data_IF_712444254946
#
_entry.id   IF_712444254946
#
_cell.length_a   1.000
_cell.length_b   1.000
_cell.length_c   1.000
_cell.angle_alpha   90.00
_cell.angle_beta   90.00
_cell.angle_gamma   90.00
#
_symmetry.space_group_name_H-M   'P 1'
#
loop_
_entity.id
_entity.type
_entity.pdbx_description
1 polymer ?
#
# COMPACT_ATOMS: atom_id res chain seq x y z
N UNK A 1 22.47 14.21 19.69
CA UNK A 1 20.78 13.33 18.40
C UNK A 1 19.77 14.47 18.98
N UNK A 2 19.23 15.12 17.99
CA UNK A 2 18.06 15.38 18.34
C UNK A 2 17.01 14.56 18.56
N UNK A 3 16.10 14.84 19.89
CA UNK A 3 14.79 14.23 20.35
C UNK A 3 13.73 14.39 19.45
N UNK A 4 13.24 13.67 18.79
CA UNK A 4 11.97 13.68 18.24
C UNK A 4 10.97 13.39 18.87
N UNK A 5 9.49 13.78 19.10
CA UNK A 5 8.21 13.17 19.67
C UNK A 5 7.47 12.36 18.63
N UNK A 6 6.53 11.51 19.43
CA UNK A 6 5.63 11.13 18.73
C UNK A 6 4.83 11.73 17.79
N UNK A 7 4.77 12.85 17.95
CA UNK A 7 3.82 14.20 17.32
C UNK A 7 4.50 14.35 15.99
N UNK A 8 5.55 15.15 16.31
CA UNK A 8 6.94 14.92 14.96
C UNK A 8 6.88 13.70 13.90
N UNK A 9 6.90 12.35 14.59
CA UNK A 9 6.95 11.38 14.15
C UNK A 9 5.54 11.23 13.07
N UNK A 10 4.57 11.73 13.56
CA UNK A 10 3.60 11.65 12.86
C UNK A 10 3.09 12.38 12.11
N UNK A 11 4.06 13.50 12.03
CA UNK A 11 3.66 15.03 11.57
C UNK A 11 4.74 14.81 10.34
N UNK A 12 5.96 14.16 10.51
CA UNK A 12 6.69 13.82 8.98
C UNK A 12 6.08 12.60 8.62
N UNK A 13 5.17 11.87 8.98
CA UNK A 13 4.56 10.66 7.50
C UNK A 13 3.48 11.29 7.14
N UNK A 14 3.36 12.57 7.12
CA UNK A 14 2.30 13.84 6.48
C UNK A 14 3.10 14.83 5.48
N UNK A 15 4.45 14.44 5.62
CA UNK A 15 5.47 15.56 4.74
C UNK A 15 5.39 14.73 3.68
N UNK A 16 5.31 16.05 2.39
CA UNK A 16 5.81 15.17 1.07
C UNK A 16 6.72 14.66 0.73
N UNK A 17 8.02 14.83 1.50
CA UNK A 17 8.84 13.23 1.31
C UNK A 17 9.02 12.00 2.03
N UNK A 18 7.52 11.95 2.92
CA UNK A 18 7.43 10.54 3.40
C UNK A 18 6.29 10.31 2.48
N UNK A 19 5.24 11.39 1.58
CA UNK A 19 3.95 10.66 0.83
C UNK A 19 4.43 10.65 -0.54
N UNK A 20 5.44 11.15 -1.31
CA UNK A 20 5.34 10.92 -2.65
C UNK A 20 6.54 9.74 -3.35
N UNK A 21 6.27 9.05 -4.16
CA UNK A 21 7.26 8.13 -4.34
C UNK A 21 8.49 9.13 -4.81
N UNK A 22 7.99 10.05 -5.66
CA UNK A 22 9.32 10.78 -7.01
C UNK A 22 10.05 11.46 -5.95
N UNK A 23 10.07 12.03 -4.64
CA UNK A 23 10.38 12.76 -4.07
C UNK A 23 12.09 12.88 -3.64
N UNK A 24 12.73 13.57 -4.26
CA UNK A 24 14.66 13.45 -4.01
C UNK A 24 15.07 12.65 -2.48
N UNK A 25 14.30 13.05 -1.65
CA UNK A 25 15.00 12.97 -0.14
C UNK A 25 13.88 11.95 0.10
N UNK A 26 12.60 11.09 -0.38
CA UNK A 26 11.47 10.45 0.31
C UNK A 26 12.01 8.96 0.95
N UNK A 27 13.37 8.71 0.25
CA UNK A 27 13.84 7.18 0.87
C UNK A 27 14.73 7.46 1.85
N UNK A 28 15.69 8.50 2.08
CA UNK A 28 16.33 8.71 3.14
C UNK A 28 14.96 9.79 4.44
N UNK A 29 14.31 10.26 4.16
CA UNK A 29 13.51 10.70 5.00
C UNK A 29 12.59 9.52 5.35
N UNK A 30 11.78 8.66 4.74
CA UNK A 30 11.33 7.45 5.41
C UNK A 30 11.82 6.81 6.02
N UNK A 31 13.03 6.48 5.78
CA UNK A 31 14.25 5.84 6.68
C UNK A 31 14.42 6.23 8.01
N UNK A 32 14.62 7.74 8.12
CA UNK A 32 14.68 8.53 9.41
C UNK A 32 13.31 8.37 10.11
N UNK A 33 11.85 8.49 9.55
CA UNK A 33 11.23 8.27 10.39
C UNK A 33 10.71 6.84 10.74
N UNK A 34 11.01 5.81 9.90
CA UNK A 34 10.83 4.94 10.54
C UNK A 34 11.67 4.05 11.49
N UNK A 35 13.43 4.77 11.86
CA UNK A 35 14.08 4.59 13.10
C UNK A 35 13.87 5.74 13.92
N UNK A 36 12.90 6.54 13.91
CA UNK A 36 11.65 7.35 14.94
C UNK A 36 11.00 5.78 15.28
N UNK A 37 10.01 5.59 14.98
CA UNK A 37 9.04 4.43 15.56
C UNK A 37 9.50 3.11 15.76
N UNK A 38 10.72 2.58 15.36
CA UNK A 38 11.51 1.45 16.09
C UNK A 38 12.23 2.19 17.89
N UNK A 39 13.02 3.42 17.70
CA UNK A 39 12.75 3.62 19.04
C UNK A 39 11.91 3.84 20.26
N UNK A 40 10.87 4.25 19.24
CA UNK A 40 9.32 4.46 20.29
C UNK A 40 9.21 3.32 20.33
N UNK A 41 9.02 2.09 19.85
CA UNK A 41 8.05 0.88 19.91
C UNK A 41 9.32 0.46 21.07
N UNK A 42 10.27 -0.06 20.61
CA UNK A 42 11.27 -0.51 21.73
C UNK A 42 11.40 0.30 23.07
N UNK A 43 10.93 1.49 23.22
CA UNK A 43 11.08 2.19 24.36
C UNK A 43 9.72 1.75 25.40
N UNK A 44 8.92 1.98 24.59
CA UNK A 44 7.57 1.48 25.09
C UNK A 44 7.50 0.07 25.85
N UNK A 45 8.17 -1.20 24.53
CA UNK A 45 8.02 -2.13 25.13
C UNK A 45 8.90 -2.48 26.11
N UNK A 46 10.13 -2.01 26.81
CA UNK A 46 10.74 -1.76 28.13
C UNK A 46 10.56 -0.91 28.99
N UNK A 47 9.40 -0.47 29.15
CA UNK A 47 8.64 -0.14 30.48
C UNK A 47 9.28 1.25 31.04
N UNK A 48 9.73 2.10 30.27
CA UNK A 48 10.14 3.33 30.58
C UNK A 48 9.15 4.39 31.31
N UNK A 49 9.22 5.44 32.36
CA UNK A 49 7.79 6.36 32.82
C UNK A 49 7.45 7.24 32.16
N UNK A 50 6.42 7.44 32.44
CA UNK A 50 5.46 8.43 31.37
C UNK A 50 5.65 9.62 31.28
N UNK A 51 7.18 10.08 31.64
CA UNK A 51 7.55 11.73 31.33
C UNK A 51 8.82 11.00 30.02
N UNK A 52 9.16 10.27 29.88
CA UNK A 52 10.04 9.68 28.42
C UNK A 52 9.47 9.11 26.90
N UNK A 53 7.95 8.73 27.58
CA UNK A 53 7.78 7.79 26.50
C UNK A 53 7.45 8.71 25.18
N UNK A 54 7.36 9.94 25.01
CA UNK A 54 7.19 10.80 24.10
C UNK A 54 8.40 11.01 23.03
N UNK A 55 9.47 11.38 23.10
CA UNK A 55 10.68 11.24 22.70
C UNK A 55 11.67 10.30 22.24
N UNK A 56 11.77 10.30 21.25
CA UNK A 56 13.12 9.53 20.94
C UNK A 56 14.47 10.09 20.35
N UNK A 57 15.87 9.84 19.88
CA UNK A 57 17.02 10.27 19.16
C UNK A 57 16.81 9.54 18.17
N UNK A 58 16.51 9.79 17.06
CA UNK A 58 16.92 9.66 15.86
C UNK A 58 18.21 10.43 14.98
N UNK A 59 19.46 9.87 14.05
CA UNK A 59 20.16 10.17 13.72
C UNK A 59 20.00 11.30 12.51
N UNK A 60 20.52 12.35 12.46
CA UNK A 60 20.16 12.74 11.40
C UNK A 60 20.16 12.14 9.79
N UNK A 61 19.67 12.35 8.77
CA UNK A 61 20.17 11.68 7.69
C UNK A 61 20.59 13.40 6.73
N UNK A 62 21.17 12.72 5.87
CA UNK A 62 22.12 13.37 4.55
C UNK A 62 20.62 13.58 3.55
N UNK A 63 20.70 14.97 3.26
CA UNK A 63 20.15 15.44 2.01
C UNK A 63 20.79 16.06 1.56
N UNK A 64 20.60 16.57 0.11
CA UNK A 64 20.97 17.05 -1.26
C UNK A 64 20.15 18.67 -1.56
N UNK A 65 20.78 19.70 -1.16
CA UNK A 65 19.45 20.88 -0.95
C UNK A 65 20.97 21.63 -1.99
N UNK A 66 20.18 22.31 -3.10
CA UNK A 66 20.90 23.22 -4.06
C UNK A 66 22.79 23.01 -4.47
N UNK A 67 22.87 21.28 -4.40
CA UNK A 67 23.92 20.96 -4.48
C UNK A 67 25.03 20.64 -3.30
N UNK A 68 24.38 21.06 -2.26
CA UNK A 68 24.92 20.71 -0.51
C UNK A 68 24.64 19.91 0.49
N UNK A 69 25.49 18.86 0.37
CA UNK A 69 24.93 17.99 1.81
C UNK A 69 25.01 18.74 2.82
N UNK A 70 23.42 18.22 3.16
CA UNK A 70 23.31 18.65 4.42
C UNK A 70 22.64 18.00 5.26
N UNK A 71 22.92 17.95 6.39
CA UNK A 71 22.55 17.15 7.39
C UNK A 71 21.39 17.78 8.55
N UNK A 72 19.93 16.94 8.14
CA UNK A 72 18.94 17.41 8.85
C UNK A 72 18.82 16.95 10.07
N UNK A 73 19.08 17.71 11.34
CA UNK A 73 18.74 16.94 13.11
C UNK A 73 17.39 17.02 13.56
N UNK A 74 15.83 17.28 12.77
CA UNK A 74 15.31 17.31 13.33
C UNK A 74 14.00 17.70 12.47
N UNK A 75 12.44 17.89 12.48
CA UNK A 75 11.86 17.99 11.97
C UNK A 75 11.50 18.98 11.92
N UNK A 76 11.66 20.22 11.63
CA UNK A 76 10.79 21.86 11.55
C UNK A 76 10.37 22.05 10.17
N UNK A 77 9.05 22.01 10.48
CA UNK A 77 8.28 22.32 9.52
C UNK A 77 8.85 24.02 8.56
N UNK A 78 9.42 24.02 7.44
CA UNK A 78 9.91 24.95 6.62
C UNK A 78 9.26 25.39 5.86
N UNK A 79 8.48 26.40 5.90
CA UNK A 79 7.73 27.23 5.39
C UNK A 79 8.53 28.00 4.21
N UNK A 80 8.88 27.79 2.65
CA UNK A 80 9.21 28.59 1.65
C UNK A 80 8.52 28.05 0.66
N UNK A 81 7.15 28.81 0.38
CA UNK A 81 7.45 29.83 -0.73
C UNK A 81 8.02 29.74 -2.11
N UNK A 82 7.73 29.77 -3.30
CA UNK A 82 8.10 29.74 -4.52
C UNK A 82 7.41 29.37 -5.48
N UNK A 83 7.01 30.21 -6.73
CA UNK A 83 6.20 30.12 -7.93
C UNK A 83 7.77 29.69 -8.80
N UNK A 84 7.09 29.20 -10.03
CA UNK A 84 8.01 28.70 -11.15
C UNK A 84 6.81 28.27 -11.86
N UNK A 85 6.67 29.91 -12.89
CA UNK A 85 6.17 28.87 -14.49
C UNK A 85 7.08 28.56 -15.42
N UNK A 86 7.07 27.99 -16.64
CA UNK A 86 7.72 28.01 -17.71
C UNK A 86 6.27 26.81 -18.50
N UNK A 87 6.00 27.29 -19.72
CA UNK A 87 5.50 26.31 -20.48
C UNK A 87 6.29 25.91 -21.86
N UNK A 88 5.63 25.44 -22.42
CA UNK A 88 5.84 24.89 -23.76
C UNK A 88 4.91 23.60 -24.74
N UNK A 89 4.32 23.98 -25.46
CA UNK A 89 3.61 22.47 -26.45
C UNK A 89 4.16 23.24 -27.79
N UNK A 90 3.37 22.30 -28.95
CA UNK A 90 3.56 20.51 -29.07
C UNK A 90 3.69 20.07 -30.55
N UNK A 91 3.81 18.80 -30.46
CA UNK A 91 3.74 18.27 -32.08
C UNK A 91 4.49 17.85 -33.14
N UNK A 92 4.54 16.71 -34.18
CA UNK A 92 3.77 15.65 -33.87
C UNK A 92 3.90 14.21 -34.45
N UNK A 93 3.07 13.40 -34.20
CA UNK A 93 2.86 11.86 -34.98
C UNK A 93 4.03 10.87 -35.66
N UNK A 94 4.25 9.55 -35.55
CA UNK A 94 4.04 8.66 -36.62
C UNK A 94 3.48 7.40 -35.69
N UNK A 95 2.47 6.83 -36.45
CA UNK A 95 1.80 5.17 -36.76
C UNK A 95 2.55 4.96 -37.39
N UNK A 96 2.69 3.35 -37.32
CA UNK A 96 1.86 2.52 -38.32
C UNK A 96 1.57 1.30 -37.48
N UNK A 97 0.08 1.27 -37.85
CA UNK A 97 -0.62 0.00 -38.01
C UNK A 97 -0.44 -1.38 -37.37
N UNK A 98 -1.94 -2.16 -37.14
CA UNK A 98 -1.34 -3.51 -36.37
C UNK A 98 -1.27 -4.49 -36.44
N UNK A 99 -0.71 -5.28 -35.71
CA UNK A 99 -0.77 -6.82 -35.75
C UNK A 99 -2.00 -7.41 -35.47
N UNK A 100 -1.99 -8.60 -36.97
CA UNK A 100 -2.89 -9.24 -36.82
C UNK A 100 -3.38 -10.26 -35.15
N UNK A 101 -4.86 -10.79 -35.35
CA UNK A 101 -5.14 -11.31 -33.87
C UNK A 101 -4.56 -12.66 -34.02
N UNK A 102 -4.11 -13.10 -32.53
CA UNK A 102 -3.72 -14.36 -32.05
C UNK A 102 -4.78 -14.83 -31.96
N UNK A 103 -4.38 -16.58 -32.49
CA UNK A 103 -5.42 -17.38 -32.52
C UNK A 103 -5.62 -17.99 -31.25
N UNK A 104 -6.87 -18.47 -30.63
CA UNK A 104 -7.38 -18.79 -29.22
C UNK A 104 -6.27 -20.15 -29.02
N UNK A 105 -5.31 -19.81 -27.90
CA UNK A 105 -5.14 -21.07 -27.25
C UNK A 105 -6.21 -21.53 -26.46
N UNK A 106 -6.16 -23.09 -26.80
CA UNK A 106 -6.96 -24.26 -26.17
C UNK A 106 -6.52 -24.50 -24.71
N UNK A 107 -7.80 -24.42 -23.56
CA UNK A 107 -7.24 -25.04 -22.87
C UNK A 107 -6.69 -25.84 -21.80
N UNK A 108 -5.76 -25.90 -21.00
CA UNK A 108 -4.98 -27.11 -20.04
C UNK A 108 -4.24 -26.53 -19.32
N UNK A 109 -3.30 -25.44 -19.50
CA UNK A 109 -2.36 -24.51 -19.25
C UNK A 109 -2.98 -24.19 -17.70
N UNK A 110 -2.27 -24.50 -16.50
CA UNK A 110 -3.02 -23.96 -15.05
C UNK A 110 -2.68 -22.03 -15.57
N UNK A 111 -3.16 -21.43 -15.26
CA UNK A 111 -3.08 -20.10 -15.44
C UNK A 111 -1.95 -19.72 -14.65
N UNK A 112 -1.32 -18.53 -15.22
CA UNK A 112 -0.14 -17.94 -14.80
C UNK A 112 -0.46 -16.89 -13.98
N UNK A 113 -0.52 -17.09 -12.56
CA UNK A 113 -0.62 -15.50 -11.93
C UNK A 113 0.45 -15.68 -10.78
N UNK A 114 0.70 -14.14 -10.51
CA UNK A 114 1.14 -13.72 -10.01
C UNK A 114 1.07 -13.00 -8.40
N UNK A 115 1.58 -12.76 -7.63
CA UNK A 115 0.78 -12.26 -6.21
C UNK A 115 1.91 -11.42 -5.59
N UNK A 116 1.49 -9.72 -5.38
CA UNK A 116 2.13 -8.69 -5.19
C UNK A 116 1.97 -8.33 -4.28
N UNK A 117 2.98 -8.63 -2.90
CA UNK A 117 2.78 -7.88 -1.54
C UNK A 117 3.15 -6.71 -1.42
N UNK A 118 2.49 -5.65 -0.82
CA UNK A 118 2.84 -4.32 -0.45
C UNK A 118 2.84 -4.32 1.11
N UNK A 119 3.65 -4.11 1.66
CA UNK A 119 4.05 -3.59 3.49
C UNK A 119 3.46 -2.59 3.49
N UNK A 120 3.11 -2.12 4.78
CA UNK A 120 2.83 -1.28 5.75
C UNK A 120 3.89 -0.02 5.94
N UNK A 121 3.82 0.98 6.73
CA UNK A 121 4.82 1.47 6.75
C UNK A 121 5.75 1.03 7.95
N UNK A 122 6.79 1.24 7.32
CA UNK A 122 8.20 0.40 8.32
C UNK A 122 8.10 -1.10 8.16
N UNK A 123 7.27 -1.83 7.25
CA UNK A 123 7.37 -3.49 6.99
C UNK A 123 8.45 -3.89 7.17
N UNK A 124 9.11 -3.41 5.65
CA UNK A 124 10.64 -3.94 5.48
C UNK A 124 11.96 -3.93 6.82
N UNK A 125 11.32 -3.08 7.61
CA UNK A 125 12.68 -1.95 8.52
C UNK A 125 11.49 -2.23 10.10
N UNK A 126 10.93 -3.03 9.87
CA UNK A 126 10.58 -3.22 11.76
C UNK A 126 9.65 -4.32 11.75
N UNK A 127 8.51 -4.27 11.63
CA UNK A 127 7.42 -5.45 11.50
C UNK A 127 7.53 -7.01 10.96
N UNK A 128 8.00 -6.44 9.47
CA UNK A 128 8.53 -7.07 8.63
C UNK A 128 7.18 -8.48 8.61
N UNK A 129 6.12 -8.03 8.81
CA UNK A 129 4.47 -8.66 8.59
C UNK A 129 4.55 -9.22 7.48
N UNK A 130 4.12 -8.18 6.23
CA UNK A 130 3.75 -8.47 5.44
C UNK A 130 4.52 -9.58 4.48
N UNK A 131 6.00 -8.95 4.29
CA UNK A 131 7.30 -9.68 3.91
C UNK A 131 7.69 -10.98 4.55
N UNK A 132 7.60 -11.46 5.67
CA UNK A 132 7.49 -12.81 6.27
C UNK A 132 6.50 -13.83 5.93
N UNK A 133 5.37 -12.96 5.58
CA UNK A 133 3.70 -14.25 5.03
C UNK A 133 4.71 -14.62 3.73
N UNK A 134 4.70 -13.24 2.75
CA UNK A 134 4.97 -13.66 1.39
C UNK A 134 6.24 -14.25 1.39
N UNK A 135 7.43 -13.74 1.95
CA UNK A 135 8.49 -15.13 1.91
C UNK A 135 8.13 -16.25 1.78
N UNK A 136 7.09 -17.23 2.93
CA UNK A 136 6.38 -18.43 2.72
C UNK A 136 5.55 -18.64 2.10
N UNK A 137 4.60 -17.71 1.76
CA UNK A 137 3.69 -17.66 0.32
C UNK A 137 3.84 -18.82 -0.49
N UNK A 138 4.79 -18.44 -1.72
CA UNK A 138 5.03 -19.27 -2.93
C UNK A 138 5.41 -20.64 -2.55
N UNK A 139 5.75 -21.20 -1.18
CA UNK A 139 5.97 -23.00 -1.15
C UNK A 139 4.44 -23.41 -0.19
N UNK A 140 3.50 -22.27 0.01
CA UNK A 140 2.53 -23.10 1.03
C UNK A 140 1.63 -23.42 -0.33
N UNK A 141 1.37 -21.66 -1.28
CA UNK A 141 0.09 -21.98 -2.82
C UNK A 141 0.86 -22.54 -4.02
N UNK A 142 1.65 -22.48 -3.93
CA UNK A 142 2.87 -22.97 -5.39
C UNK A 142 2.35 -22.07 -6.30
N UNK A 143 2.10 -20.77 -6.51
CA UNK A 143 1.98 -19.51 -7.16
C UNK A 143 3.51 -18.54 -6.79
N UNK A 144 3.36 -17.99 -7.83
CA UNK A 144 4.92 -17.11 -7.94
C UNK A 144 4.72 -15.74 -6.67
N UNK A 145 5.56 -15.29 -6.10
CA UNK A 145 4.63 -14.22 -5.08
C UNK A 145 6.23 -13.45 -5.26
N UNK A 146 5.62 -12.08 -4.70
CA UNK A 146 6.88 -10.85 -4.47
C UNK A 146 5.99 -9.74 -3.47
N UNK A 147 7.49 -9.29 -2.70
CA UNK A 147 7.45 -8.19 -1.90
C UNK A 147 8.13 -7.23 -2.64
N UNK A 148 7.09 -5.51 -2.21
CA UNK A 148 7.18 -4.32 -2.56
C UNK A 148 7.07 -3.99 -1.03
N UNK A 149 8.01 -2.46 -0.53
CA UNK A 149 7.65 -1.51 0.47
C UNK A 149 6.74 -0.57 -0.39
N UNK A 150 5.97 -0.17 0.37
CA UNK A 150 5.13 1.07 0.32
C UNK A 150 5.46 1.72 -0.47
N UNK A 151 6.38 2.33 -0.54
CA UNK A 151 6.88 3.46 -1.65
C UNK A 151 7.01 3.18 -2.85
N UNK A 152 7.14 1.80 -3.28
CA UNK A 152 7.51 1.24 -4.19
C UNK A 152 6.50 1.34 -5.35
N UNK A 153 6.20 1.91 -5.67
CA UNK A 153 4.61 2.30 -6.43
C UNK A 153 5.33 2.19 -7.58
N UNK A 154 6.05 2.71 -8.78
CA UNK A 154 6.21 2.85 -9.93
C UNK A 154 6.97 1.35 -10.10
N UNK A 155 8.06 0.78 -9.10
CA UNK A 155 8.51 -0.75 -9.34
C UNK A 155 7.81 -1.48 -9.13
N UNK A 156 6.61 -1.88 -8.39
CA UNK A 156 5.15 -2.13 -8.77
C UNK A 156 4.88 -2.55 -10.20
N UNK A 157 4.52 -0.75 -9.90
CA UNK A 157 3.88 -0.78 -11.82
C UNK A 157 4.55 -1.28 -12.69
N UNK A 158 5.96 -0.81 -12.98
CA UNK A 158 6.86 -1.35 -13.84
C UNK A 158 7.47 -3.22 -14.07
N UNK A 159 6.75 -3.97 -12.72
CA UNK A 159 7.04 -5.20 -12.66
C UNK A 159 5.54 -5.54 -13.05
N UNK A 160 4.74 -5.06 -13.09
CA UNK A 160 3.46 -5.59 -13.85
C UNK A 160 3.45 -5.36 -14.89
N UNK A 161 3.53 -4.54 -15.41
CA UNK A 161 4.40 -4.04 -16.93
C UNK A 161 4.82 -5.13 -17.39
N UNK A 162 5.93 -5.59 -16.64
CA UNK A 162 7.06 -6.41 -17.49
C UNK A 162 6.40 -7.75 -17.19
N UNK A 163 5.66 -8.09 -16.87
CA UNK A 163 4.96 -9.39 -16.60
C UNK A 163 4.56 -10.17 -18.24
N UNK A 164 4.74 -11.38 -18.48
CA UNK A 164 4.45 -12.30 -20.12
C UNK A 164 2.76 -12.07 -19.83
N UNK A 165 2.54 -11.48 -21.22
CA UNK A 165 0.79 -11.23 -21.69
C UNK A 165 0.06 -12.58 -21.46
N UNK A 166 -1.06 -12.39 -20.75
CA UNK A 166 -1.89 -13.29 -20.15
C UNK A 166 -1.83 -13.94 -18.85
N UNK A 167 -0.42 -13.23 -18.00
CA UNK A 167 -0.38 -12.96 -16.62
C UNK A 167 -1.31 -12.44 -15.87
N UNK A 168 -2.34 -13.89 -15.06
CA UNK A 168 -3.40 -12.47 -14.26
C UNK A 168 -2.24 -12.13 -12.62
N UNK A 169 -2.52 -10.91 -12.37
CA UNK A 169 -2.09 -10.10 -10.74
C UNK A 169 -2.57 -10.20 -10.09
N UNK A 170 -2.19 -10.21 -9.08
CA UNK A 170 -3.40 -9.84 -7.60
C UNK A 170 -2.27 -8.85 -6.89
N UNK A 171 -2.60 -8.08 -6.66
CA UNK A 171 -1.81 -6.89 -5.74
C UNK A 171 -2.74 -6.97 -4.42
N UNK A 172 -1.89 -7.19 -3.00
CA UNK A 172 -2.24 -7.15 -2.39
C UNK A 172 -1.89 -5.97 -1.01
N UNK A 173 -2.15 -5.12 -0.83
CA UNK A 173 -1.55 -3.97 0.30
C UNK A 173 -2.14 -3.74 1.30
N UNK A 174 -1.27 -3.58 2.53
CA UNK A 174 -1.56 -3.67 3.94
C UNK A 174 -1.43 -2.48 4.37
N UNK A 175 -2.33 -1.72 5.16
CA UNK A 175 -1.96 -0.52 5.68
C UNK A 175 -1.84 1.08 4.85
N UNK A 176 -0.66 1.61 4.93
CA UNK A 176 -0.10 2.34 4.08
C UNK A 176 0.26 1.78 2.61
N UNK A 177 0.70 -0.08 2.53
CA UNK A 177 0.75 -0.11 1.32
C UNK A 177 -0.30 -1.07 0.55
N UNK A 178 -1.52 -0.74 1.32
CA UNK A 178 -3.26 -0.47 0.75
C UNK A 178 -3.09 1.07 -0.33
N UNK A 179 -3.29 2.05 0.49
CA UNK A 179 -2.73 3.20 -0.12
C UNK A 179 -2.05 3.25 -1.27
N UNK A 180 -1.02 2.43 -1.47
CA UNK A 180 -0.02 2.66 -2.65
C UNK A 180 -0.49 1.38 -3.64
N UNK A 181 -1.16 0.40 -2.98
CA UNK A 181 -2.03 -0.26 -4.13
C UNK A 181 -2.77 0.09 -4.82
N UNK A 182 -4.12 1.19 -4.03
CA UNK A 182 -5.01 1.74 -4.74
C UNK A 182 -4.67 2.76 -5.64
N UNK A 183 -3.12 3.45 -5.49
CA UNK A 183 -2.62 4.69 -6.26
C UNK A 183 -2.19 3.29 -7.48
N UNK A 184 -1.42 2.63 -7.52
CA UNK A 184 -1.24 2.00 -8.81
C UNK A 184 -1.87 1.37 -9.51
N UNK A 185 -3.09 0.50 -8.85
CA UNK A 185 -4.39 -0.10 -9.85
C UNK A 185 -4.99 1.14 -10.92
N UNK A 186 -5.03 2.55 -9.43
CA UNK A 186 -5.04 3.91 -10.39
C UNK A 186 -4.98 4.50 -11.74
N UNK A 187 -3.06 3.95 -11.41
CA UNK A 187 -2.38 4.69 -12.27
C UNK A 187 -2.59 3.78 -13.78
N UNK A 188 -2.55 2.58 -12.97
CA UNK A 188 -2.48 1.43 -14.09
C UNK A 188 -3.84 1.61 -15.18
N UNK A 189 -5.15 1.84 -14.56
CA UNK A 189 -6.19 2.42 -15.37
C UNK A 189 -6.09 3.25 -16.20
N UNK A 190 -5.72 4.41 -15.53
CA UNK A 190 -5.36 5.80 -16.95
C UNK A 190 -4.41 5.40 -17.53
N UNK A 191 -3.28 4.23 -17.35
CA UNK A 191 -2.62 4.14 -18.61
C UNK A 191 -3.43 3.06 -19.74
N UNK A 192 -4.71 2.34 -19.33
CA UNK A 192 -5.36 1.51 -20.31
C UNK A 192 -4.88 0.29 -20.12
N UNK A 193 -4.67 -0.19 -18.85
CA UNK A 193 -4.35 -1.63 -18.29
C UNK A 193 -4.79 -1.75 -16.72
N UNK A 194 -5.19 -3.19 -16.84
CA UNK A 194 -5.52 -3.14 -14.95
C UNK A 194 -5.21 -4.71 -14.70
N UNK A 195 -5.37 -4.93 -13.18
CA UNK A 195 -4.84 -6.40 -12.75
C UNK A 195 -5.85 -7.16 -12.38
N UNK A 196 -5.95 -8.27 -12.44
CA UNK A 196 -7.09 -9.11 -11.71
C UNK A 196 -7.56 -8.89 -10.59
N UNK A 197 -7.10 -8.51 -9.39
CA UNK A 197 -7.30 -8.31 -7.96
C UNK A 197 -6.56 -7.31 -7.78
N UNK A 198 -7.32 -6.48 -7.04
CA UNK A 198 -7.03 -5.32 -5.83
C UNK A 198 -7.43 -6.04 -4.46
N UNK A 199 -6.22 -6.35 -3.77
CA UNK A 199 -6.95 -6.61 -2.08
C UNK A 199 -6.28 -5.29 -1.37
N UNK A 200 -7.00 -4.39 -0.47
CA UNK A 200 -6.84 -3.52 0.37
C UNK A 200 -6.92 -4.35 1.64
N UNK A 201 -5.80 -4.30 2.81
CA UNK A 201 -5.95 -4.59 3.88
C UNK A 201 -5.49 -3.85 4.93
N UNK A 202 -6.92 -3.13 5.46
CA UNK A 202 -7.25 -2.25 6.69
C UNK A 202 -6.15 -0.91 5.91
N UNK A 203 -6.85 -0.77 4.71
CA UNK A 203 -5.53 0.64 4.04
C UNK A 203 -5.35 2.22 4.86
N UNK A 204 -4.96 2.60 5.59
CA UNK A 204 -4.28 3.97 5.93
C UNK A 204 -3.96 5.13 4.83
N UNK A 205 -3.97 6.00 4.61
CA UNK A 205 -3.41 7.14 3.57
C UNK A 205 -4.36 8.59 3.77
N UNK A 206 -3.54 9.73 3.17
CA UNK A 206 -3.92 10.83 3.23
C UNK A 206 -5.30 10.82 2.24
N UNK A 207 -5.57 10.15 1.00
CA UNK A 207 -6.14 10.36 -0.10
C UNK A 207 -7.50 9.61 0.34
N UNK A 208 -7.78 8.95 1.15
CA UNK A 208 -8.80 8.38 1.65
C UNK A 208 -10.48 9.18 1.36
N UNK A 209 -9.94 10.57 1.21
CA UNK A 209 -11.32 11.36 0.90
C UNK A 209 -11.26 11.33 -0.67
N UNK A 210 -10.23 11.29 -1.71
CA UNK A 210 -10.29 11.36 -2.60
C UNK A 210 -11.23 10.34 -3.58
N UNK A 211 -12.39 10.86 -4.06
CA UNK A 211 -13.21 9.95 -5.21
C UNK A 211 -12.84 9.60 -6.40
N UNK A 212 -11.64 10.19 -6.78
CA UNK A 212 -11.32 9.99 -8.34
C UNK A 212 -10.31 9.02 -7.51
N UNK A 213 -9.39 9.21 -6.92
CA UNK A 213 -8.19 8.24 -6.79
C UNK A 213 -9.02 6.32 -6.12
N UNK A 214 -10.57 6.77 -5.45
CA UNK A 214 -11.01 5.20 -5.87
C UNK A 214 -11.77 4.51 -6.42
N UNK A 215 -12.15 5.68 -7.38
CA UNK A 215 -12.90 5.40 -8.79
C UNK A 215 -11.39 4.91 -9.64
N UNK A 216 -10.57 5.61 -9.80
CA UNK A 216 -9.64 4.80 -10.62
C UNK A 216 -9.10 3.23 -10.45
N UNK A 217 -8.96 3.91 -8.82
CA UNK A 217 -8.60 2.41 -8.72
C UNK A 217 -9.40 0.98 -8.93
N UNK A 218 -10.87 1.16 -8.74
CA UNK A 218 -11.67 0.35 -9.21
C UNK A 218 -11.66 0.08 -10.73
N UNK A 219 -11.20 0.95 -11.09
CA UNK A 219 -11.46 0.99 -12.75
C UNK A 219 -10.31 0.04 -14.05
N UNK A 220 -9.07 0.36 -12.71
CA UNK A 220 -7.82 -0.59 -12.62
C UNK A 220 -7.75 -2.21 -12.24
N UNK A 221 -8.50 -2.71 -11.08
CA UNK A 221 -8.99 -4.40 -10.82
C UNK A 221 -9.98 -4.35 -11.10
N UNK A 222 -10.12 -5.92 -11.35
CA UNK A 222 -11.37 -6.93 -12.68
C UNK A 222 -11.72 -6.84 -11.33
N UNK A 223 -11.17 -7.24 -9.66
CA UNK A 223 -11.91 -7.41 -8.33
C UNK A 223 -11.16 -6.37 -7.54
N UNK A 224 -12.21 -5.75 -6.65
CA UNK A 224 -11.64 -5.05 -6.09
C UNK A 224 -12.14 -5.54 -3.82
N UNK A 225 -10.90 -6.16 -3.39
CA UNK A 225 -11.47 -6.87 -2.01
C UNK A 225 -10.72 -5.95 -0.62
N UNK A 226 -11.97 -5.33 -0.39
CA UNK A 226 -11.55 -4.38 0.94
C UNK A 226 -11.96 -5.37 2.37
N UNK A 227 -11.03 -5.41 3.08
CA UNK A 227 -10.76 -5.91 4.29
C UNK A 227 -10.55 -4.76 5.58
N UNK A 228 -11.08 -4.35 6.67
CA UNK A 228 -11.03 -3.36 7.35
C UNK A 228 -10.96 -4.65 8.96
N UNK A 229 -9.83 -4.13 9.71
CA UNK A 229 -9.98 -4.02 10.78
C UNK A 229 -11.00 -3.76 11.83
N UNK A 230 -11.54 -4.56 12.50
CA UNK A 230 -12.28 -4.04 13.67
C UNK A 230 -11.97 -4.44 15.38
N UNK A 231 -10.62 -5.54 15.05
CA UNK A 231 -10.19 -5.99 16.95
C UNK A 231 -9.24 -4.76 17.21
N UNK A 232 -8.95 -4.90 18.59
CA UNK A 232 -8.01 -4.29 18.94
C UNK A 232 -8.17 -2.93 19.92
N UNK A 233 -7.74 -2.50 20.79
CA UNK A 233 -8.27 -1.17 21.43
C UNK A 233 -8.20 0.05 20.49
N UNK A 234 -9.23 1.45 21.04
CA UNK A 234 -9.63 1.64 19.90
C UNK A 234 -8.37 3.25 19.98
N UNK A 235 -7.44 2.93 21.04
CA UNK A 235 -6.49 4.06 21.06
C UNK A 235 -5.05 3.19 20.45
N UNK A 236 -4.55 1.87 20.36
CA UNK A 236 -4.28 1.30 19.12
C UNK A 236 -3.70 1.71 17.77
N UNK A 237 -5.38 1.66 17.44
CA UNK A 237 -6.03 2.03 15.98
C UNK A 237 -5.52 3.23 15.72
N UNK A 238 -6.34 4.40 16.43
CA UNK A 238 -6.16 5.80 16.53
C UNK A 238 -4.51 6.46 16.30
N UNK A 239 -3.87 5.86 17.25
CA UNK A 239 -2.22 6.13 17.39
C UNK A 239 -1.14 5.92 16.40
N UNK A 240 -1.84 4.75 15.78
CA UNK A 240 -1.30 3.86 14.40
C UNK A 240 -2.29 4.80 13.07
N UNK A 241 -3.20 4.80 13.18
CA UNK A 241 -3.84 5.74 12.31
C UNK A 241 -3.20 7.25 11.99
N UNK A 242 -3.47 7.79 13.07
CA UNK A 242 -3.03 9.45 12.96
C UNK A 242 -1.65 9.59 12.59
N UNK A 243 -0.59 8.80 12.81
CA UNK A 243 0.42 8.53 11.72
C UNK A 243 0.49 8.08 10.62
N UNK A 244 -0.68 7.30 10.02
CA UNK A 244 -0.71 7.05 8.98
C UNK A 244 -1.57 7.60 7.92
N UNK A 245 -1.37 8.48 8.17
CA UNK A 245 -2.58 9.58 7.19
C UNK A 245 -4.06 9.69 7.53
N UNK A 246 -4.49 8.64 8.01
CA UNK A 246 -5.48 8.53 8.46
C UNK A 246 -6.43 7.60 7.76
N UNK A 247 -6.95 6.36 8.58
CA UNK A 247 -7.68 5.04 8.19
C UNK A 247 -9.03 5.41 6.80
N UNK A 248 -8.64 4.13 6.06
CA UNK A 248 -9.52 4.40 5.47
C UNK A 248 -11.42 3.97 5.69
N UNK A 249 -11.03 3.22 6.55
CA UNK A 249 -12.46 2.96 7.05
C UNK A 249 -13.50 2.18 6.32
N UNK A 250 -14.43 2.33 6.38
CA UNK A 250 -15.68 2.38 5.38
C UNK A 250 -15.71 3.13 3.84
N UNK A 251 -14.94 4.02 3.83
CA UNK A 251 -14.77 4.67 2.13
C UNK A 251 -14.72 3.41 1.39
N UNK A 252 -13.93 2.48 0.78
CA UNK A 252 -14.26 1.81 -0.01
C UNK A 252 -15.22 0.64 -0.29
N UNK A 253 -15.93 0.61 0.74
CA UNK A 253 -17.28 -0.16 0.59
C UNK A 253 -18.10 0.27 -0.50
N UNK A 254 -17.95 1.86 -1.01
CA UNK A 254 -18.95 2.67 -2.35
C UNK A 254 -18.20 2.04 -3.51
N UNK A 255 -16.95 1.40 -3.44
CA UNK A 255 -16.33 1.30 -5.01
C UNK A 255 -15.73 -0.39 -4.97
N UNK A 256 -15.30 -0.96 -4.14
CA UNK A 256 -14.43 -2.26 -3.67
C UNK A 256 -15.72 -3.06 -4.08
N UNK A 257 -15.96 -4.19 -4.45
CA UNK A 257 -16.66 -5.44 -5.31
C UNK A 257 -17.30 -6.09 -4.16
N UNK A 258 -16.44 -6.32 -3.15
CA UNK A 258 -16.64 -6.53 -1.50
C UNK A 258 -16.13 -5.99 -0.51
N UNK A 259 -16.41 -5.57 0.30
CA UNK A 259 -16.39 -4.74 1.55
C UNK A 259 -16.80 -5.81 2.71
N UNK A 260 -15.89 -5.86 3.60
CA UNK A 260 -16.02 -6.59 4.54
C UNK A 260 -15.08 -6.64 5.89
N UNK A 261 -15.62 -6.67 7.27
CA UNK A 261 -14.91 -6.54 8.74
C UNK A 261 -14.11 -7.61 9.04
N UNK A 262 -12.77 -7.83 9.56
CA UNK A 262 -12.77 -8.98 10.45
C UNK A 262 -12.09 -8.32 11.82
N UNK A 263 -12.73 -9.25 12.95
CA UNK A 263 -12.32 -9.40 13.82
C UNK A 263 -10.88 -9.60 14.72
N UNK A 264 -9.78 -8.80 13.90
CA UNK A 264 -8.49 -8.83 14.29
C UNK A 264 -7.65 -7.00 14.20
N UNK A 265 -6.97 -7.16 14.60
CA UNK A 265 -6.09 -5.95 14.87
C UNK A 265 -5.50 -5.33 13.69
N UNK A 266 -5.38 -3.83 13.33
CA UNK A 266 -4.69 -3.37 12.38
C UNK A 266 -3.30 -4.31 11.86
N UNK A 267 -2.82 -4.77 13.13
CA UNK A 267 -1.16 -5.16 12.18
C UNK A 267 -1.46 -6.85 12.25
N UNK A 268 -2.39 -7.58 12.36
CA UNK A 268 -2.27 -8.72 12.33
C UNK A 268 -2.85 -9.03 10.80
N UNK A 269 -1.92 -8.61 9.97
CA UNK A 269 -2.05 -9.20 8.66
C UNK A 269 -2.36 -10.46 7.89
N UNK A 270 -1.81 -11.55 8.31
CA UNK A 270 -2.42 -12.98 8.43
C UNK A 270 -3.77 -13.00 8.76
N UNK A 271 -4.05 -12.97 9.81
CA UNK A 271 -5.80 -12.84 10.28
C UNK A 271 -6.75 -12.18 9.67
N UNK A 272 -6.45 -10.89 9.20
CA UNK A 272 -6.75 -9.93 8.11
C UNK A 272 -7.13 -10.26 6.72
N UNK A 273 -5.86 -10.87 6.41
CA UNK A 273 -6.25 -11.32 4.95
C UNK A 273 -6.61 -12.80 4.58
N UNK A 274 -6.72 -13.77 5.69
CA UNK A 274 -7.35 -14.89 5.67
C UNK A 274 -8.58 -15.24 6.44
N UNK A 275 -9.05 -14.26 7.06
CA UNK A 275 -10.45 -13.97 7.82
C UNK A 275 -11.76 -13.87 6.62
N UNK A 276 -12.66 -14.61 7.85
CA UNK A 276 -13.92 -14.73 7.01
C UNK A 276 -14.32 -13.93 7.08
N UNK A 277 -15.58 -13.42 6.05
CA UNK A 277 -17.01 -12.94 6.54
C UNK A 277 -18.44 -13.61 6.77
N UNK A 278 -19.43 -13.09 6.85
CA UNK A 278 -20.50 -13.88 7.23
C UNK A 278 -21.05 -15.65 6.13
N UNK A 279 -20.73 -14.89 4.99
CA UNK A 279 -20.87 -15.28 3.77
C UNK A 279 -19.70 -16.93 3.21
N UNK A 280 -18.66 -16.84 4.39
CA UNK A 280 -17.39 -17.46 4.20
C UNK A 280 -16.45 -17.25 2.92
N UNK A 281 -16.41 -15.56 2.92
CA UNK A 281 -15.65 -15.32 2.19
C UNK A 281 -14.16 -15.18 2.79
N UNK A 282 -12.88 -14.81 1.53
CA UNK A 282 -11.21 -14.55 2.02
C UNK A 282 -11.38 -13.90 1.29
N UNK A 283 -10.28 -12.65 1.38
CA UNK A 283 -9.42 -11.98 0.33
C UNK A 283 -8.67 -12.81 -0.18
N UNK A 284 -7.88 -13.89 0.72
CA UNK A 284 -7.06 -14.77 -0.42
C UNK A 284 -7.52 -15.67 -0.92
N UNK A 285 -8.69 -16.19 -1.26
CA UNK A 285 -9.45 -17.02 -1.91
C UNK A 285 -9.66 -16.08 -3.31
N UNK A 286 -9.60 -15.30 -3.05
CA UNK A 286 -9.73 -13.67 -4.65
C UNK A 286 -8.47 -13.42 -5.22
N UNK A 287 -7.24 -13.49 -4.24
CA UNK A 287 -6.01 -12.78 -4.84
C UNK A 287 -5.38 -14.34 -5.40
N UNK A 288 -5.90 -16.00 -4.95
CA UNK A 288 -5.58 -17.06 -5.68
C UNK A 288 -6.07 -17.28 -6.78
N UNK A 289 -7.00 -16.74 -7.01
CA UNK A 289 -8.08 -16.87 -8.63
C UNK A 289 -9.08 -17.92 -7.67
N UNK A 290 -9.07 -18.23 -6.89
CA UNK A 290 -10.08 -19.40 -6.15
C UNK A 290 -11.41 -19.38 -5.83
N UNK A 291 -11.79 -17.67 -5.90
CA UNK A 291 -13.37 -17.24 -5.73
C UNK A 291 -14.30 -17.84 -5.96
N UNK A 292 -15.17 -18.76 -5.51
CA UNK A 292 -16.13 -19.18 -5.92
C UNK A 292 -17.92 -18.20 -5.37
N UNK A 293 -18.41 -17.73 -6.52
CA UNK A 293 -19.72 -16.72 -6.27
C UNK A 293 -20.73 -17.19 -4.87
N UNK A 294 -21.22 -17.09 -4.49
CA UNK A 294 -21.82 -17.35 -3.57
C UNK A 294 -22.72 -18.53 -4.26
N UNK A 295 -23.20 -19.63 -3.97
CA UNK A 295 -24.31 -20.07 -4.56
C UNK A 295 -25.22 -19.68 -4.24
N UNK A 296 -26.13 -18.49 -5.03
CA UNK A 296 -27.13 -18.04 -4.74
C UNK A 296 -27.81 -19.19 -3.92
N UNK A 297 -28.83 -18.86 -2.49
CA UNK A 297 -29.73 -19.65 -1.94
C UNK A 297 -30.77 -19.42 -2.97
N UNK A 298 -31.01 -20.28 -3.60
CA UNK A 298 -32.73 -20.72 -4.62
C UNK A 298 -33.02 -20.43 -3.52
N UNK A 299 -34.37 -19.37 -3.49
CA UNK A 299 -35.52 -19.46 -3.09
C UNK A 299 -36.30 -20.52 -3.98
N UNK A 300 -36.68 -21.84 -3.57
CA UNK A 300 -37.26 -22.67 -4.42
C UNK A 300 -38.78 -21.91 -4.18
N UNK A 301 -39.97 -22.52 -5.04
CA UNK A 301 -41.09 -21.84 -5.36
C UNK A 301 -42.12 -21.93 -3.94
#
# INVERSE_FOLDING_TARGET
MPAITEKELHAAMRDPRYTQSGHPESHAFRAWVGEGWRQLVAANEAGRGDGQRSQVRVRPYQCQRNGHAEQVSGYTQSRASGRGEAAHAPSPANDPQPAAPAAPANGNQPEKRVVIFVGGAGDKSLSGTVERYQATFTGRHHVGSKYFAHDQADEIRRYIEGQPSGTKVSLIGHSYGGDTAIEVAGKLAQEGHKIDTLVTVDPVGSRRNSADFLIWAKQGADRWINVNATGGSALEFSNAVAGLGGAYNERPQQYADVHFNVAATHGSFPALLEGRNSDGYRALDAALGTWSAPRATGSAP
#
